data_IF_814173497822
#
_entry.id   IF_814173497822
#
_cell.length_a   1.000
_cell.length_b   1.000
_cell.length_c   1.000
_cell.angle_alpha   90.00
_cell.angle_beta   90.00
_cell.angle_gamma   90.00
#
_symmetry.space_group_name_H-M   'P 1'
#
loop_
_entity.id
_entity.type
_entity.pdbx_description
1 polymer ?
#
# COMPACT_ATOMS: atom_id res chain seq x y z
N UNK A 1 -19.57 -22.44 -14.98
CA UNK A 1 -18.77 -21.88 -13.76
C UNK A 1 -17.84 -20.86 -14.42
N UNK A 2 -18.64 -19.26 -13.71
CA UNK A 2 -18.11 -18.25 -14.47
C UNK A 2 -16.14 -18.45 -14.29
N UNK A 3 -15.32 -17.79 -15.47
CA UNK A 3 -14.51 -17.33 -15.38
C UNK A 3 -14.03 -17.07 -14.12
N UNK A 4 -14.24 -15.74 -13.70
CA UNK A 4 -13.92 -15.08 -12.56
C UNK A 4 -13.73 -15.82 -11.18
N UNK A 5 -14.68 -16.68 -11.35
CA UNK A 5 -14.63 -17.55 -9.93
C UNK A 5 -13.57 -18.14 -9.58
N UNK A 6 -12.68 -19.05 -11.29
CA UNK A 6 -11.82 -19.74 -11.28
C UNK A 6 -10.63 -19.13 -10.99
N UNK A 7 -10.57 -17.30 -11.40
CA UNK A 7 -9.65 -16.59 -11.09
C UNK A 7 -9.83 -16.30 -9.22
N UNK A 8 -10.51 -16.05 -8.94
CA UNK A 8 -10.66 -15.50 -7.22
C UNK A 8 -9.98 -17.00 -6.79
N UNK A 9 -10.45 -17.66 -6.74
CA UNK A 9 -10.30 -19.27 -6.45
C UNK A 9 -8.78 -19.74 -5.76
N UNK A 10 -8.24 -19.33 -7.28
CA UNK A 10 -6.65 -19.66 -7.58
C UNK A 10 -5.88 -18.39 -7.05
N UNK A 11 -6.46 -17.18 -7.31
CA UNK A 11 -5.49 -15.89 -6.53
C UNK A 11 -5.61 -16.05 -4.95
N UNK A 12 -6.64 -16.94 -4.59
CA UNK A 12 -6.67 -17.18 -3.29
C UNK A 12 -5.67 -18.19 -2.29
N UNK A 13 -6.01 -19.17 -3.18
CA UNK A 13 -5.19 -20.66 -3.33
C UNK A 13 -3.66 -20.39 -3.70
N UNK A 14 -2.89 -19.42 -4.79
CA UNK A 14 -2.09 -19.01 -4.92
C UNK A 14 -1.06 -18.22 -3.39
N UNK A 15 -1.87 -17.09 -2.91
CA UNK A 15 -1.49 -16.12 -2.05
C UNK A 15 -1.62 -17.49 -0.66
N UNK A 16 -2.84 -18.27 -0.27
CA UNK A 16 -2.50 -19.06 0.83
C UNK A 16 -0.70 -20.23 0.72
N UNK A 17 -0.79 -20.86 -0.54
CA UNK A 17 0.60 -21.51 -1.13
C UNK A 17 1.59 -20.76 -0.69
N UNK A 18 1.44 -19.82 -1.26
CA UNK A 18 3.14 -18.92 -1.65
C UNK A 18 3.32 -18.35 -0.37
N UNK A 19 2.24 -17.94 0.59
CA UNK A 19 2.52 -16.90 2.11
C UNK A 19 2.72 -18.25 2.98
N UNK A 20 2.83 -19.45 3.32
CA UNK A 20 2.61 -20.90 3.98
C UNK A 20 4.21 -21.09 3.18
N UNK A 21 4.11 -21.08 2.22
CA UNK A 21 6.27 -22.07 2.09
C UNK A 21 6.71 -20.90 2.04
N UNK A 22 6.76 -19.10 2.19
CA UNK A 22 7.41 -18.51 2.33
C UNK A 22 8.34 -18.51 3.43
N UNK A 23 7.43 -19.26 4.73
CA UNK A 23 8.17 -19.68 5.62
C UNK A 23 9.89 -20.31 5.15
N UNK A 24 9.32 -21.57 4.08
CA UNK A 24 11.06 -22.37 4.06
C UNK A 24 11.24 -23.09 5.61
N UNK A 25 12.62 -23.39 5.48
CA UNK A 25 13.20 -24.17 6.25
C UNK A 25 13.85 -23.27 8.23
N UNK A 26 12.79 -22.38 7.92
CA UNK A 26 13.63 -20.92 9.08
C UNK A 26 12.64 -21.07 10.16
N UNK A 27 13.38 -20.96 11.38
CA UNK A 27 12.76 -20.97 12.54
C UNK A 27 11.95 -19.61 12.75
N UNK A 28 10.90 -19.16 13.36
CA UNK A 28 9.82 -17.80 12.87
C UNK A 28 9.81 -17.64 13.93
N UNK A 29 11.39 -17.42 15.02
CA UNK A 29 11.22 -16.35 16.02
C UNK A 29 11.07 -15.44 15.73
N UNK A 30 10.61 -13.74 17.08
CA UNK A 30 9.59 -12.77 16.90
C UNK A 30 10.94 -11.98 15.16
N UNK A 31 12.07 -11.63 15.44
CA UNK A 31 12.80 -10.75 14.36
C UNK A 31 12.74 -11.58 12.87
N UNK A 32 12.73 -12.25 13.08
CA UNK A 32 12.42 -13.60 11.64
C UNK A 32 10.65 -13.09 11.28
N UNK A 33 10.09 -12.77 11.97
CA UNK A 33 8.88 -13.29 11.95
C UNK A 33 8.16 -11.74 11.78
N UNK A 34 8.76 -10.77 12.12
CA UNK A 34 8.16 -9.31 12.34
C UNK A 34 8.87 -8.40 11.01
N UNK A 35 10.68 -8.68 11.01
CA UNK A 35 11.46 -7.98 10.23
C UNK A 35 12.28 -8.67 9.27
N UNK A 36 11.77 -10.21 9.06
CA UNK A 36 12.72 -11.08 7.82
C UNK A 36 14.13 -11.23 8.79
N UNK A 37 14.93 -10.80 9.86
CA UNK A 37 15.87 -10.82 10.01
C UNK A 37 16.77 -9.69 8.94
N UNK A 38 15.95 -8.72 8.63
CA UNK A 38 16.73 -7.48 8.06
C UNK A 38 17.44 -7.75 6.72
N UNK A 39 16.98 -9.45 6.09
CA UNK A 39 17.73 -9.62 4.94
C UNK A 39 17.09 -9.28 4.05
N UNK A 40 15.44 -8.27 3.71
CA UNK A 40 15.52 -7.53 1.77
C UNK A 40 16.34 -7.15 1.51
N UNK A 41 16.94 -7.62 0.04
CA UNK A 41 17.28 -6.74 -0.91
C UNK A 41 16.31 -5.86 -1.52
N UNK A 42 17.07 -5.31 -2.22
CA UNK A 42 16.27 -3.80 -2.56
C UNK A 42 14.85 -4.01 -3.48
N UNK A 43 15.15 -5.01 -4.14
CA UNK A 43 13.72 -5.50 -4.57
C UNK A 43 12.62 -6.08 -4.11
N UNK A 44 13.21 -6.92 -3.11
CA UNK A 44 12.27 -7.55 -1.92
C UNK A 44 11.51 -6.46 -1.27
N UNK A 45 12.28 -5.43 -0.85
CA UNK A 45 11.71 -3.97 -0.10
C UNK A 45 10.83 -3.39 -1.20
N UNK A 46 11.27 -3.11 -1.95
CA UNK A 46 10.31 -2.82 -3.12
C UNK A 46 9.25 -3.14 -3.65
N UNK A 47 8.84 -4.20 -3.20
CA UNK A 47 7.66 -4.78 -3.56
C UNK A 47 6.64 -5.16 -2.25
N UNK A 48 7.60 -5.11 -1.30
CA UNK A 48 6.78 -5.63 -0.33
C UNK A 48 6.51 -3.97 0.12
N UNK A 49 7.28 -3.19 -0.07
CA UNK A 49 6.66 -1.12 0.04
C UNK A 49 5.52 -0.98 -0.81
N UNK A 50 5.44 -1.36 -2.09
CA UNK A 50 5.07 -0.97 -2.90
C UNK A 50 3.08 -1.87 -2.79
N UNK A 51 3.91 -3.05 -2.35
CA UNK A 51 2.67 -3.85 -2.14
C UNK A 51 1.95 -3.36 -0.72
N UNK A 52 2.10 -2.83 0.53
CA UNK A 52 1.34 -2.34 1.46
C UNK A 52 1.06 -0.99 1.31
N UNK A 53 2.12 -0.14 0.15
CA UNK A 53 1.24 1.47 -0.08
C UNK A 53 0.16 1.03 -1.09
N UNK A 54 -0.06 0.50 -2.12
CA UNK A 54 -1.24 0.07 -3.66
C UNK A 54 -1.79 -0.89 -2.43
N UNK A 55 -3.15 -0.25 -1.84
CA UNK A 55 -3.99 -0.80 -1.10
C UNK A 55 -5.28 -1.01 -2.08
N UNK A 56 -6.50 -1.77 -1.66
CA UNK A 56 -8.11 -1.42 -2.06
C UNK A 56 -8.11 0.38 -2.45
N UNK A 57 -7.40 1.00 -1.45
CA UNK A 57 -7.44 2.33 -1.47
C UNK A 57 -7.14 2.85 -3.17
N UNK A 58 -6.15 2.15 -3.51
CA UNK A 58 -5.75 2.78 -5.26
C UNK A 58 -6.85 2.54 -6.23
N UNK A 59 -7.74 1.64 -6.08
CA UNK A 59 -8.39 0.98 -6.75
C UNK A 59 -9.71 1.36 -6.68
N UNK A 60 -10.23 1.70 -5.75
CA UNK A 60 -11.61 2.25 -5.50
C UNK A 60 -11.30 3.47 -4.65
N UNK A 61 -10.40 3.57 -3.76
CA UNK A 61 -10.94 5.32 -3.55
C UNK A 61 -10.07 6.13 -4.60
N UNK A 62 -8.91 5.70 -4.79
CA UNK A 62 -8.23 7.13 -5.62
C UNK A 62 -8.97 7.36 -7.37
N UNK A 63 -9.39 5.83 -7.56
CA UNK A 63 -10.21 5.81 -9.08
C UNK A 63 -11.60 6.69 -8.75
N UNK A 64 -12.34 6.12 -7.93
CA UNK A 64 -13.44 6.94 -7.66
C UNK A 64 -13.38 8.69 -7.15
N UNK A 65 -12.38 8.59 -6.93
CA UNK A 65 -11.77 10.37 -6.13
C UNK A 65 -11.43 10.68 -7.74
N UNK A 66 -10.58 10.31 -8.39
CA UNK A 66 -10.80 10.85 -9.63
C UNK A 66 -11.53 10.76 -10.89
N UNK A 67 -13.01 9.58 -10.81
CA UNK A 67 -14.10 9.89 -11.10
C UNK A 67 -14.92 10.84 -11.01
N UNK A 68 -15.15 11.14 -9.36
CA UNK A 68 -15.78 11.93 -8.67
C UNK A 68 -15.53 13.27 -9.14
N UNK A 69 -14.21 13.56 -8.84
CA UNK A 69 -13.77 15.28 -8.27
C UNK A 69 -12.80 15.46 -9.31
N UNK A 70 -11.93 15.11 -10.15
CA UNK A 70 -10.86 15.35 -11.46
C UNK A 70 -9.79 16.08 -10.51
N UNK A 71 -9.62 17.15 -10.92
CA UNK A 71 -8.39 17.62 -10.58
C UNK A 71 -7.83 17.88 -9.14
N UNK A 72 -8.87 17.81 -7.85
CA UNK A 72 -8.30 17.48 -6.49
C UNK A 72 -7.95 16.37 -6.57
N UNK A 73 -7.67 15.04 -7.32
CA UNK A 73 -7.11 13.81 -7.19
C UNK A 73 -5.62 13.63 -7.32
N UNK A 74 -5.25 14.69 -8.43
CA UNK A 74 -3.76 14.88 -7.97
C UNK A 74 -3.03 14.72 -7.23
N UNK A 75 -3.73 15.28 -5.96
CA UNK A 75 -3.30 15.35 -4.63
C UNK A 75 -2.51 14.50 -4.17
N UNK A 76 -3.10 12.70 -4.52
CA UNK A 76 -2.49 11.82 -4.47
C UNK A 76 -1.17 11.48 -4.93
N UNK A 77 -1.05 12.22 -6.09
CA UNK A 77 0.64 12.26 -6.92
C UNK A 77 1.83 12.80 -6.46
N UNK A 78 0.84 13.93 -5.50
CA UNK A 78 1.78 15.25 -5.14
C UNK A 78 2.26 15.23 -3.74
N UNK A 79 1.48 14.49 -2.86
CA UNK A 79 1.94 13.67 -1.48
C UNK A 79 3.10 12.63 -1.18
N UNK A 80 2.85 11.80 -2.18
CA UNK A 80 3.83 10.75 -3.09
C UNK A 80 5.22 11.20 -3.01
N UNK A 81 4.97 12.18 -4.22
CA UNK A 81 6.29 12.78 -4.37
C UNK A 81 7.12 12.77 -3.13
N UNK A 82 6.67 14.15 -2.23
CA UNK A 82 7.11 14.14 -1.18
C UNK A 82 7.51 12.99 -0.49
N UNK A 83 6.73 12.70 0.03
CA UNK A 83 6.70 11.51 0.80
C UNK A 83 7.90 10.55 0.38
N UNK A 84 8.39 9.76 -0.87
CA UNK A 84 9.47 9.44 -1.14
C UNK A 84 10.67 10.29 -1.12
N UNK A 85 10.69 11.49 -1.80
CA UNK A 85 11.85 12.32 -1.18
C UNK A 85 12.39 12.44 0.07
N UNK A 86 11.16 12.44 1.18
CA UNK A 86 11.82 12.35 2.68
C UNK A 86 12.07 11.24 3.35
N UNK A 87 11.53 9.82 2.66
CA UNK A 87 12.31 8.73 2.96
C UNK A 87 13.26 8.46 3.07
N UNK A 88 13.93 9.09 1.56
CA UNK A 88 15.05 8.85 1.25
C UNK A 88 16.65 9.82 2.66
N UNK A 89 15.93 10.99 2.86
CA UNK A 89 16.83 11.14 4.01
C UNK A 89 16.30 10.46 5.56
N UNK A 90 15.20 10.26 5.79
CA UNK A 90 14.49 10.21 7.22
C UNK A 90 14.41 8.39 7.63
N UNK A 91 14.26 7.41 6.45
CA UNK A 91 14.03 6.00 6.92
C UNK A 91 15.43 5.36 6.83
N UNK A 92 17.00 5.95 6.41
CA UNK A 92 18.47 5.60 6.48
C UNK A 92 18.52 5.48 7.85
N UNK A 93 18.71 6.71 8.49
CA UNK A 93 18.87 7.11 9.95
C UNK A 93 18.09 6.37 11.13
N UNK A 94 16.58 6.23 10.90
CA UNK A 94 15.74 5.11 11.27
C UNK A 94 15.90 4.04 11.55
N UNK A 95 15.91 3.69 10.73
CA UNK A 95 16.58 1.98 10.05
C UNK A 95 18.00 1.76 10.63
N UNK A 96 18.96 2.21 10.68
CA UNK A 96 20.51 2.37 11.69
C UNK A 96 20.14 2.47 13.13
N UNK A 97 19.56 3.44 13.68
CA UNK A 97 19.47 3.13 15.41
C UNK A 97 19.03 1.93 15.50
N UNK A 98 17.49 1.63 14.73
CA UNK A 98 16.77 0.34 14.98
C UNK A 98 17.40 -0.90 14.92
N UNK A 99 18.56 -1.23 13.82
CA UNK A 99 19.47 -2.39 13.64
C UNK A 99 20.71 -2.00 15.24
N UNK A 100 20.75 -1.01 15.49
CA UNK A 100 21.99 -0.95 16.52
C UNK A 100 20.96 -1.13 17.75
N UNK A 101 19.79 -1.39 17.75
CA UNK A 101 19.28 -1.62 19.21
C UNK A 101 18.64 -3.02 19.29
N UNK A 102 18.16 -3.67 18.09
CA UNK A 102 17.59 -4.83 18.06
C UNK A 102 15.89 -4.45 17.77
N UNK A 103 15.40 -3.43 17.54
CA UNK A 103 14.40 -2.95 17.13
C UNK A 103 13.19 -3.33 16.47
N UNK A 104 12.26 -4.05 16.57
CA UNK A 104 11.36 -4.79 15.54
C UNK A 104 10.23 -3.56 15.70
N UNK A 105 9.78 -2.55 16.24
CA UNK A 105 8.14 -2.45 16.02
C UNK A 105 8.87 -0.63 16.08
N UNK A 106 8.07 0.45 15.65
CA UNK A 106 7.74 1.40 15.58
C UNK A 106 7.45 2.51 16.89
N UNK A 107 6.68 1.73 18.07
CA UNK A 107 6.57 2.08 19.42
C UNK A 107 7.85 1.58 20.11
N UNK A 108 8.40 1.01 19.53
CA UNK A 108 10.34 0.55 20.64
C UNK A 108 10.92 1.23 19.94
N UNK A 109 11.31 2.10 18.86
CA UNK A 109 12.18 3.16 18.36
C UNK A 109 11.40 4.65 19.07
N UNK A 110 10.45 4.72 19.35
CA UNK A 110 9.79 5.64 20.42
C UNK A 110 10.53 5.86 21.78
N UNK A 111 10.14 4.66 22.30
CA UNK A 111 10.35 3.79 23.81
C UNK A 111 11.89 4.05 23.95
N UNK A 112 12.53 3.47 23.10
CA UNK A 112 14.20 3.22 23.60
C UNK A 112 15.24 4.75 23.03
N UNK A 113 14.66 5.37 21.78
CA UNK A 113 14.69 6.72 21.66
C UNK A 113 15.09 7.97 22.85
N UNK A 114 13.74 7.77 23.16
CA UNK A 114 13.57 8.82 24.28
C UNK A 114 13.51 8.55 25.60
N UNK A 115 14.34 7.20 25.69
CA UNK A 115 14.04 7.00 27.30
C UNK A 115 12.82 6.72 27.94
N UNK A 116 11.79 6.60 26.69
CA UNK A 116 10.43 6.62 28.03
C UNK A 116 9.89 5.87 27.42
N UNK A 117 9.21 4.84 28.35
CA UNK A 117 7.86 3.63 28.08
C UNK A 117 6.84 4.51 27.82
N UNK A 118 6.55 5.23 28.41
CA UNK A 118 4.83 6.41 28.60
C UNK A 118 5.13 6.81 26.94
N UNK A 119 6.01 6.97 26.22
CA UNK A 119 5.90 7.60 24.76
C UNK A 119 5.89 6.36 24.12
N UNK A 120 6.60 4.86 24.10
CA UNK A 120 6.40 4.01 23.86
C UNK A 120 4.98 3.50 23.70
N UNK A 121 4.45 3.36 24.76
CA UNK A 121 2.72 3.34 25.04
C UNK A 121 2.19 4.22 24.23
N UNK A 122 2.05 5.54 24.25
CA UNK A 122 1.79 6.31 23.53
C UNK A 122 1.15 5.78 21.87
N UNK A 123 2.07 5.91 21.63
CA UNK A 123 2.58 5.55 19.92
C UNK A 123 1.83 4.11 19.60
N UNK A 124 1.78 3.13 20.76
CA UNK A 124 1.38 1.70 20.33
C UNK A 124 -0.10 2.06 20.45
N UNK A 125 -0.28 2.43 21.28
CA UNK A 125 -2.17 2.93 21.30
C UNK A 125 -2.55 3.40 20.18
N UNK A 126 -2.09 4.75 19.64
CA UNK A 126 -1.96 5.62 18.69
C UNK A 126 -2.19 4.42 17.53
N UNK A 127 -1.04 3.99 17.33
CA UNK A 127 -0.86 2.88 16.04
C UNK A 127 -2.01 1.71 15.94
N UNK A 128 -2.50 1.53 17.28
CA UNK A 128 -3.63 0.77 16.98
C UNK A 128 -4.86 0.78 16.96
N UNK A 129 -5.53 2.34 17.28
CA UNK A 129 -6.22 2.92 16.99
C UNK A 129 -6.23 3.39 15.36
N UNK A 130 -5.32 3.79 14.60
CA UNK A 130 -5.28 3.86 13.20
C UNK A 130 -5.30 2.45 13.13
N UNK A 131 -4.65 1.64 13.09
CA UNK A 131 -4.83 0.33 12.04
C UNK A 131 -6.44 -0.39 12.20
N UNK A 132 -6.71 -0.24 13.43
CA UNK A 132 -8.34 -0.94 13.08
C UNK A 132 -9.02 -0.27 12.15
N UNK A 133 -9.17 0.95 11.97
CA UNK A 133 -10.36 1.50 10.23
C UNK A 133 -9.52 1.42 9.45
N UNK A 134 -7.96 1.27 9.16
CA UNK A 134 -7.57 1.37 7.87
C UNK A 134 -7.53 -0.72 7.68
N UNK A 135 -7.44 -1.39 8.48
CA UNK A 135 -7.88 -2.71 8.33
C UNK A 135 -9.39 -3.20 7.61
N UNK A 136 -10.38 -2.49 9.15
CA UNK A 136 -11.81 -2.73 8.14
C UNK A 136 -11.75 -2.27 6.54
N UNK A 137 -11.20 -0.72 6.32
CA UNK A 137 -11.09 -0.09 4.69
C UNK A 137 -10.53 -1.16 3.97
N UNK A 138 -9.63 -2.11 4.43
CA UNK A 138 -9.14 -3.33 2.73
C UNK A 138 -9.86 -4.42 3.00
N UNK A 139 -10.12 -4.75 3.84
CA UNK A 139 -11.73 -5.99 4.33
C UNK A 139 -13.03 -5.70 3.42
N UNK A 140 -14.05 -4.15 3.77
CA UNK A 140 -14.36 -4.02 2.75
C UNK A 140 -14.39 -4.03 1.65
N UNK A 141 -13.13 -3.31 0.93
CA UNK A 141 -12.80 -3.40 -0.09
C UNK A 141 -12.66 -4.71 -0.70
N UNK A 142 -12.23 -5.17 -0.23
CA UNK A 142 -11.67 -7.49 -1.31
C UNK A 142 -13.51 -7.32 -0.71
N UNK A 143 -14.76 -7.40 0.16
CA UNK A 143 -15.96 -7.43 -0.09
C UNK A 143 -16.41 -7.27 -0.91
N UNK A 144 -16.33 -6.00 -1.19
CA UNK A 144 -16.95 -5.04 -2.14
C UNK A 144 -16.41 -5.87 -3.73
N UNK A 145 -15.28 -6.02 -4.12
CA UNK A 145 -14.76 -6.74 -5.40
C UNK A 145 -15.11 -7.73 -5.86
N UNK A 146 -15.11 -8.44 -4.43
CA UNK A 146 -15.66 -10.00 -4.91
C UNK A 146 -16.56 -10.55 -4.97
N UNK A 147 -17.68 -9.59 -4.22
CA UNK A 147 -19.40 -9.19 -4.67
C UNK A 147 -19.62 -8.93 -5.95
N UNK A 148 -19.03 -8.25 -6.39
CA UNK A 148 -19.01 -7.14 -7.79
C UNK A 148 -18.38 -8.38 -8.83
N UNK A 149 -17.45 -8.95 -8.45
CA UNK A 149 -16.87 -9.86 -9.19
C UNK A 149 -17.77 -11.53 -9.92
N UNK A 150 -18.10 -11.75 -8.62
CA UNK A 150 -19.07 -12.96 -8.22
C UNK A 150 -20.19 -12.78 -8.83
N UNK A 151 -20.31 -11.41 -9.63
CA UNK A 151 -21.73 -11.26 -10.28
C UNK A 151 -22.65 -11.35 -8.61
N UNK A 152 -22.37 -11.04 -7.50
CA UNK A 152 -23.45 -10.75 -6.49
C UNK A 152 -23.81 -12.37 -5.95
N UNK A 153 -22.79 -13.22 -6.31
CA UNK A 153 -23.11 -14.87 -5.83
C UNK A 153 -22.63 -15.08 -4.77
N UNK A 154 -21.23 -13.80 -4.66
CA UNK A 154 -20.52 -14.26 -3.13
C UNK A 154 -20.95 -13.06 -2.70
N UNK A 155 -21.49 -13.75 -1.37
CA UNK A 155 -21.47 -12.23 -0.20
C UNK A 155 -20.52 -11.53 0.15
N UNK A 156 -21.06 -10.33 0.62
CA UNK A 156 -19.71 -9.47 0.90
C UNK A 156 -18.74 -9.98 2.27
N UNK A 157 -19.77 -10.27 3.10
CA UNK A 157 -19.69 -10.81 4.87
C UNK A 157 -18.73 -11.93 4.49
N UNK A 158 -18.95 -12.78 3.74
CA UNK A 158 -18.48 -14.53 3.25
C UNK A 158 -16.87 -14.21 2.57
N UNK A 159 -16.70 -13.40 1.46
CA UNK A 159 -15.66 -12.84 1.20
C UNK A 159 -14.73 -11.81 2.35
N UNK A 160 -14.82 -11.45 2.98
CA UNK A 160 -14.51 -11.17 4.30
C UNK A 160 -13.63 -12.28 5.03
N UNK A 161 -14.90 -12.71 5.32
CA UNK A 161 -14.19 -13.62 6.51
C UNK A 161 -13.48 -14.54 5.78
N UNK A 162 -13.40 -15.45 4.68
CA UNK A 162 -12.58 -16.11 3.89
C UNK A 162 -10.67 -15.43 3.30
N UNK A 163 -11.14 -13.69 3.43
CA UNK A 163 -9.85 -13.08 3.29
C UNK A 163 -9.27 -13.29 4.47
N UNK A 164 -9.82 -12.85 5.26
CA UNK A 164 -9.46 -12.07 7.15
C UNK A 164 -8.45 -14.18 7.48
N UNK A 165 -9.52 -15.07 7.12
CA UNK A 165 -8.91 -16.39 7.65
C UNK A 165 -7.81 -16.74 6.95
N UNK A 166 -7.80 -16.37 5.37
CA UNK A 166 -6.62 -16.91 4.93
C UNK A 166 -5.53 -15.82 4.90
N UNK A 167 -5.26 -14.37 5.27
CA UNK A 167 -4.58 -13.69 5.60
C UNK A 167 -4.09 -14.20 7.26
N UNK A 168 -4.55 -14.83 7.81
CA UNK A 168 -4.21 -14.79 9.27
C UNK A 168 -3.75 -16.16 9.26
N UNK A 169 -3.70 -17.00 8.47
CA UNK A 169 -3.40 -18.27 8.78
C UNK A 169 -2.00 -18.45 7.78
N UNK A 170 -1.63 -17.50 6.09
CA UNK A 170 -0.45 -17.20 5.95
C UNK A 170 0.65 -16.53 6.61
N UNK A 171 0.46 -14.96 7.18
CA UNK A 171 0.78 -14.33 8.27
C UNK A 171 1.53 -15.04 9.49
N UNK A 172 0.45 -15.96 10.09
CA UNK A 172 0.95 -16.33 11.64
C UNK A 172 1.72 -17.56 10.76
N UNK A 173 1.95 -18.31 10.24
CA UNK A 173 2.87 -19.15 9.41
C UNK A 173 4.63 -18.38 8.72
N UNK A 174 4.18 -17.56 8.64
CA UNK A 174 5.61 -16.84 7.77
C UNK A 174 5.71 -15.46 8.07
N UNK A 175 5.06 -14.87 8.96
CA UNK A 175 5.17 -13.29 9.43
C UNK A 175 5.53 -12.94 7.90
N UNK A 176 6.30 -11.31 7.99
CA UNK A 176 6.62 -10.85 7.17
C UNK A 176 7.24 -11.07 5.29
N UNK A 177 7.78 -12.35 5.98
CA UNK A 177 8.13 -12.99 4.40
C UNK A 177 6.91 -13.87 3.79
N UNK A 178 6.26 -13.90 4.07
CA UNK A 178 4.22 -14.28 3.53
C UNK A 178 4.03 -13.41 2.99
N UNK A 179 3.86 -11.76 3.78
CA UNK A 179 3.72 -10.56 2.85
C UNK A 179 4.44 -10.34 2.07
N UNK A 180 5.49 -10.44 1.80
CA UNK A 180 6.24 -10.15 0.64
C UNK A 180 6.00 -10.55 -0.61
N UNK A 181 6.34 -12.19 -0.32
CA UNK A 181 5.77 -12.93 -1.43
C UNK A 181 4.55 -12.90 -1.97
N UNK A 182 3.30 -12.74 -1.17
CA UNK A 182 2.37 -12.43 -2.20
C UNK A 182 1.79 -11.32 -2.54
N UNK A 183 2.50 -9.91 -1.93
CA UNK A 183 2.74 -8.81 -2.34
C UNK A 183 3.51 -9.20 -3.78
N UNK A 184 4.52 -9.81 -4.16
CA UNK A 184 5.41 -9.61 -5.42
C UNK A 184 4.46 -10.05 -6.60
N UNK A 185 3.64 -11.41 -5.99
CA UNK A 185 2.76 -11.69 -7.11
C UNK A 185 1.21 -10.67 -7.49
N UNK A 186 0.64 -10.50 -6.72
CA UNK A 186 -0.16 -9.54 -6.20
C UNK A 186 0.14 -8.18 -7.15
N UNK A 187 1.18 -7.33 -6.98
CA UNK A 187 1.60 -6.35 -7.74
C UNK A 187 2.56 -6.16 -8.66
N UNK A 188 2.85 -7.63 -9.43
CA UNK A 188 2.67 -7.74 -10.82
C UNK A 188 1.44 -8.30 -11.55
N UNK A 189 0.70 -8.62 -11.29
CA UNK A 189 -0.87 -8.27 -11.72
C UNK A 189 -1.50 -7.23 -11.71
N UNK A 190 -1.33 -6.73 -10.01
CA UNK A 190 -1.99 -5.15 -10.24
C UNK A 190 -1.26 -3.90 -11.29
N UNK A 191 -0.18 -3.93 -11.67
CA UNK A 191 1.28 -3.43 -12.38
C UNK A 191 0.67 -3.82 -14.19
N UNK A 192 0.31 -5.13 -14.33
CA UNK A 192 -0.38 -5.72 -15.70
C UNK A 192 -1.85 -5.00 -16.17
N UNK A 193 -2.36 -5.40 -14.95
CA UNK A 193 -4.34 -4.46 -15.36
C UNK A 193 -3.73 -3.37 -15.29
N UNK A 194 -3.26 -2.42 -14.73
CA UNK A 194 -3.45 -0.67 -14.87
C UNK A 194 -2.49 -0.54 -15.97
N UNK A 195 -1.55 -0.62 -15.75
CA UNK A 195 -0.97 -0.23 -17.06
C UNK A 195 -1.47 -0.73 -18.43
N UNK A 196 -2.41 -1.99 -18.65
CA UNK A 196 -3.43 -2.17 -19.74
C UNK A 196 -4.19 -1.35 -19.96
N UNK A 197 -5.49 -1.31 -18.63
CA UNK A 197 -6.39 -0.84 -18.93
C UNK A 197 -6.17 0.72 -19.20
N UNK A 198 -5.19 1.36 -18.40
CA UNK A 198 -5.14 2.67 -18.27
C UNK A 198 -4.22 3.43 -19.89
N UNK A 199 -3.83 2.35 -21.33
CA UNK A 199 -3.53 2.49 -21.81
C UNK A 199 -4.17 1.98 -23.03
N UNK A 200 -5.48 0.85 -22.75
CA UNK A 200 -6.36 0.23 -23.51
C UNK A 200 -7.61 1.57 -23.70
N UNK A 201 -8.03 1.39 -22.41
CA UNK A 201 -9.42 2.43 -22.38
C UNK A 201 -9.22 3.71 -23.14
N UNK A 202 -8.60 4.92 -23.32
CA UNK A 202 -8.01 5.89 -23.47
C UNK A 202 -8.12 5.79 -25.56
N UNK A 203 -7.42 4.90 -25.70
CA UNK A 203 -6.91 4.67 -27.01
C UNK A 203 -8.53 4.23 -27.68
N UNK A 204 -9.02 3.32 -27.24
CA UNK A 204 -10.11 2.41 -27.90
C UNK A 204 -11.52 3.57 -27.92
N UNK A 205 -11.70 4.05 -26.90
CA UNK A 205 -13.11 4.56 -26.70
C UNK A 205 -12.38 6.50 -27.36
N UNK A 206 -11.08 6.83 -27.23
CA UNK A 206 -11.11 8.44 -27.67
C UNK A 206 -9.88 8.72 -28.74
N UNK A 207 -9.40 7.62 -28.95
CA UNK A 207 -8.08 7.78 -30.01
C UNK A 207 -6.76 8.13 -29.41
N UNK A 208 -6.96 8.28 -27.84
CA UNK A 208 -5.84 8.49 -27.04
C UNK A 208 -5.85 9.01 -25.28
N UNK A 209 -4.84 9.67 -24.81
CA UNK A 209 -4.98 10.10 -23.96
C UNK A 209 -5.37 11.15 -23.81
N UNK A 210 -4.72 12.42 -24.92
CA UNK A 210 -4.85 13.56 -24.94
C UNK A 210 -6.50 13.96 -25.77
N UNK A 211 -6.65 13.01 -26.64
CA UNK A 211 -8.44 13.37 -27.04
C UNK A 211 -8.94 13.11 -25.75
N UNK A 212 -9.27 11.98 -24.93
CA UNK A 212 -9.69 11.55 -23.81
C UNK A 212 -9.97 13.18 -22.75
N UNK A 213 -8.41 13.26 -22.37
CA UNK A 213 -8.87 14.67 -21.84
C UNK A 213 -9.23 15.71 -22.40
N UNK A 214 -9.14 16.00 -23.16
CA UNK A 214 -9.89 17.39 -24.06
C UNK A 214 -11.72 16.68 -24.21
N UNK A 215 -11.98 15.40 -24.00
CA UNK A 215 -13.25 14.91 -24.48
C UNK A 215 -13.62 15.51 -22.90
N UNK A 216 -12.96 15.34 -21.83
CA UNK A 216 -13.77 15.50 -20.64
C UNK A 216 -13.26 16.90 -20.49
N UNK A 217 -12.66 17.43 -20.47
CA UNK A 217 -12.69 18.94 -20.36
C UNK A 217 -13.93 19.66 -21.00
N UNK A 218 -13.91 18.90 -22.65
CA UNK A 218 -15.40 19.89 -22.89
C UNK A 218 -16.68 19.30 -22.58
N UNK A 219 -16.65 18.35 -21.47
CA UNK A 219 -17.77 17.72 -21.14
C UNK A 219 -18.24 17.91 -19.87
N UNK A 220 -17.47 18.49 -19.01
CA UNK A 220 -16.99 19.12 -17.21
C UNK A 220 -15.48 19.95 -17.59
N UNK A 221 -16.38 21.10 -17.93
CA UNK A 221 -15.27 22.48 -17.56
C UNK A 221 -15.04 22.51 -16.48
N UNK A 222 -13.86 23.30 -16.20
CA UNK A 222 -13.06 22.83 -14.86
C UNK A 222 -13.29 21.72 -14.11
N UNK A 223 -13.63 20.69 -14.64
CA UNK A 223 -13.47 19.43 -13.80
C UNK A 223 -11.91 19.03 -13.48
N UNK A 224 -11.27 19.27 -14.30
CA UNK A 224 -9.31 18.97 -14.31
C UNK A 224 -8.62 19.90 -13.48
N UNK A 225 -9.36 21.31 -12.60
CA UNK A 225 -8.73 22.17 -12.16
C UNK A 225 -9.61 21.86 -10.60
N UNK A 226 -8.39 22.57 -10.21
CA UNK A 226 -8.43 22.41 -8.46
C UNK A 226 -9.98 23.74 -8.24
N UNK A 227 -11.17 23.61 -7.46
CA UNK A 227 -11.91 24.38 -6.97
C UNK A 227 -11.72 25.47 -6.71
N UNK A 228 -12.25 26.53 -6.38
CA UNK A 228 -11.97 27.81 -5.89
C UNK A 228 -12.53 27.51 -4.36
N UNK A 229 -13.08 26.77 -4.23
CA UNK A 229 -14.14 26.65 -2.66
C UNK A 229 -13.88 25.08 -2.04
N UNK A 230 -13.58 24.60 -1.15
CA UNK A 230 -13.79 22.63 -0.71
C UNK A 230 -12.37 22.68 -1.37
N UNK A 231 -12.35 21.76 -2.02
CA UNK A 231 -11.20 20.91 -2.58
C UNK A 231 -10.08 21.75 -3.02
N UNK A 232 -9.70 23.15 -2.90
CA UNK A 232 -9.06 24.34 -3.28
C UNK A 232 -7.88 24.14 -3.60
N UNK A 233 -6.74 25.06 -3.77
CA UNK A 233 -5.49 25.27 -3.51
C UNK A 233 -4.84 24.75 -2.10
N UNK A 234 -5.84 26.16 -1.46
CA UNK A 234 -5.36 25.60 0.24
C UNK A 234 -5.67 24.34 0.83
N UNK A 235 -6.62 23.67 0.64
CA UNK A 235 -6.88 22.54 1.01
C UNK A 235 -5.71 21.22 0.06
N UNK A 236 -5.49 21.52 -1.13
CA UNK A 236 -4.49 21.03 -1.96
C UNK A 236 -3.25 21.12 -1.12
N UNK A 237 -2.74 21.99 -0.85
CA UNK A 237 -1.65 22.28 -0.55
C UNK A 237 -1.62 21.74 0.69
N UNK A 238 -2.44 22.22 2.01
CA UNK A 238 -2.32 21.56 3.29
C UNK A 238 -2.18 19.78 3.79
N UNK A 239 -3.65 19.65 2.68
CA UNK A 239 -3.00 18.12 2.52
C UNK A 239 -2.28 17.17 2.12
N UNK A 240 -1.87 17.56 0.99
CA UNK A 240 -0.50 17.30 0.83
C UNK A 240 0.69 17.19 1.81
N UNK A 241 1.12 18.21 2.37
CA UNK A 241 2.38 18.41 3.41
C UNK A 241 1.77 17.24 4.65
N UNK A 242 0.40 17.35 5.27
CA UNK A 242 -0.09 16.98 6.03
C UNK A 242 0.16 14.89 5.53
N UNK A 243 0.04 15.15 4.71
CA UNK A 243 -0.35 13.36 4.03
C UNK A 243 1.45 13.11 3.95
N UNK A 244 2.34 13.74 3.18
CA UNK A 244 3.48 13.48 2.63
C UNK A 244 4.30 13.29 3.81
N UNK A 245 3.82 14.36 5.70
CA UNK A 245 4.78 14.00 6.54
C UNK A 245 4.65 12.30 7.21
N UNK A 246 2.99 12.18 7.31
CA UNK A 246 2.67 11.30 7.95
C UNK A 246 2.89 9.85 7.11
N UNK A 247 2.78 9.79 6.10
CA UNK A 247 3.20 8.86 5.26
C UNK A 247 3.85 7.27 5.84
N UNK A 248 5.27 7.79 6.14
CA UNK A 248 6.23 6.63 6.66
C UNK A 248 6.34 6.82 8.25
N UNK A 249 4.97 7.44 8.54
CA UNK A 249 4.76 7.12 10.15
C UNK A 249 3.59 6.14 10.28
N UNK A 250 3.52 5.61 9.30
CA UNK A 250 2.37 4.21 9.64
C UNK A 250 2.88 3.49 10.04
N UNK A 251 2.63 2.33 11.05
CA UNK A 251 3.17 0.87 11.53
C UNK A 251 3.85 0.13 10.95
N UNK A 252 2.72 -0.29 9.57
CA UNK A 252 3.39 -0.78 8.89
C UNK A 252 4.16 -0.65 8.01
N UNK A 253 4.23 0.87 7.57
CA UNK A 253 4.81 1.32 6.58
C UNK A 253 6.21 1.34 6.78
N UNK A 254 6.29 1.60 8.79
CA UNK A 254 7.45 2.16 9.55
C UNK A 254 8.07 0.47 9.56
N UNK A 255 7.52 -0.49 9.75
CA UNK A 255 7.50 -2.02 10.13
C UNK A 255 8.49 -2.52 8.71
N UNK A 256 7.74 -1.99 7.65
CA UNK A 256 8.63 -2.73 5.92
C UNK A 256 9.81 -2.08 6.08
N UNK A 257 10.28 -0.83 6.64
CA UNK A 257 11.65 -0.52 6.59
C UNK A 257 12.58 -1.55 7.26
N UNK A 258 12.37 -1.49 8.62
CA UNK A 258 13.10 -2.77 9.37
C UNK A 258 13.46 -3.69 8.38
N UNK A 259 12.55 -4.46 7.40
CA UNK A 259 12.85 -5.23 6.83
C UNK A 259 14.51 -5.73 5.78
N UNK A 260 14.79 -3.80 5.54
CA UNK A 260 15.92 -4.24 4.62
C UNK A 260 17.27 -4.20 5.12
N UNK A 261 17.82 -4.77 3.93
CA UNK A 261 19.29 -5.40 4.51
C UNK A 261 20.63 -4.19 4.78
N UNK A 262 20.15 -3.01 4.30
CA UNK A 262 21.03 -1.90 4.23
C UNK A 262 20.14 -0.59 4.19
N UNK A 263 20.97 0.62 4.63
CA UNK A 263 20.41 2.13 4.52
C UNK A 263 20.59 2.39 2.75
N UNK A 264 21.15 1.60 2.15
CA UNK A 264 21.27 1.79 0.17
C UNK A 264 20.58 1.08 -0.15
N UNK A 265 19.61 0.18 0.48
CA UNK A 265 18.32 -0.33 0.28
C UNK A 265 16.88 0.30 -0.26
N UNK A 266 17.45 1.47 1.25
CA UNK A 266 15.89 2.09 1.59
C UNK A 266 16.57 3.23 0.21
N UNK A 267 17.42 4.13 0.56
CA UNK A 267 17.43 5.17 -0.39
C UNK A 267 17.68 4.88 -1.93
N UNK A 268 17.64 3.77 -2.82
CA UNK A 268 17.31 2.87 -4.04
C UNK A 268 15.91 2.84 -3.54
N UNK A 269 14.77 2.41 -2.79
CA UNK A 269 13.68 2.11 -2.82
C UNK A 269 12.93 3.45 -3.31
N UNK A 270 13.33 4.49 -2.38
CA UNK A 270 13.04 6.01 -2.20
C UNK A 270 12.74 6.42 -3.59
N UNK A 271 14.25 6.22 -4.22
CA UNK A 271 14.21 6.73 -5.81
C UNK A 271 13.18 5.89 -6.76
N UNK A 272 13.49 4.61 -6.73
CA UNK A 272 12.49 4.10 -7.54
C UNK A 272 10.95 3.93 -7.72
N UNK A 273 10.32 3.91 -6.31
CA UNK A 273 8.85 4.17 -5.46
C UNK A 273 8.43 4.99 -5.92
N UNK A 274 8.76 6.39 -6.83
CA UNK A 274 7.95 7.34 -7.51
C UNK A 274 7.63 6.59 -8.78
N UNK A 275 8.78 6.21 -9.00
CA UNK A 275 7.80 5.18 -10.62
C UNK A 275 6.31 4.89 -10.94
N UNK A 276 5.79 3.88 -9.70
CA UNK A 276 4.69 3.45 -9.38
C UNK A 276 3.76 4.40 -9.66
N UNK A 277 3.99 5.80 -9.50
CA UNK A 277 3.30 6.85 -9.43
C UNK A 277 3.24 7.03 -10.43
N UNK A 278 3.60 7.01 -11.53
CA UNK A 278 3.38 6.68 -12.95
C UNK A 278 1.69 6.23 -13.32
N UNK A 279 1.71 4.89 -12.59
CA UNK A 279 0.76 3.58 -12.86
C UNK A 279 -0.25 4.15 -12.18
N UNK A 280 -0.18 4.93 -11.46
CA UNK A 280 -1.26 5.57 -10.39
C UNK A 280 -2.49 6.95 -10.57
#
# INVERSE_FOLDING_TARGET
MNIAWLFMALAVLLALVLGVLARGRREMVLDQWTVAGRGFGAVFVFLLLAGEIYTTFTFLGASGFAYGLGGPAFYILAYGGIAYTLSYFILPPVWRYARQHGLISQPDFFARKYASPALGVLVSLVDIVALVPYLVLQFKGLGIIVHAASYGAIGNAVAIWIGALVVTIYVMVSGVRGSAWTSVVKDIGILAVVIFLGLYLPWRDYGGIEPMFRAIAAAKPGFLALPEHGQSVSWFISTVLLTALGFFMWPHSFAASYTARSERTLRKNAVVLPLYQFVL
#
